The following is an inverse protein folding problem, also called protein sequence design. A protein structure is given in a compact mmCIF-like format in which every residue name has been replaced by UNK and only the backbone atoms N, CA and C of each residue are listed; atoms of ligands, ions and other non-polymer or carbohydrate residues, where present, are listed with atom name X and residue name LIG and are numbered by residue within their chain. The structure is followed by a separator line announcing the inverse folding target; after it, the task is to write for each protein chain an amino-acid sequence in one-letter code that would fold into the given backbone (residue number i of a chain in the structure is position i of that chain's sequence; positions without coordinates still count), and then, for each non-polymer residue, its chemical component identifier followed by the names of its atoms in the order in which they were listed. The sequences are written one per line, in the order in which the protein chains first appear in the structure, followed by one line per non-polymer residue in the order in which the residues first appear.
data_IF_511366363125
#
_entry.id   IF_511366363125
#
_cell.length_a   1.000
_cell.length_b   1.000
_cell.length_c   1.000
_cell.angle_alpha   90.00
_cell.angle_beta   90.00
_cell.angle_gamma   90.00
#
_symmetry.space_group_name_H-M   'P 1'
#
loop_
_entity.id
_entity.type
_entity.pdbx_description
1 polymer ?
#
# COMPACT_ATOMS: atom_id res chain seq x y z
N UNK A 1 -60.58 -5.59 -51.80
CA UNK A 1 -59.78 -4.11 -50.65
C UNK A 1 -59.35 -4.85 -49.60
N UNK A 2 -58.00 -4.07 -48.99
CA UNK A 2 -57.44 -4.48 -47.31
C UNK A 2 -56.39 -5.21 -48.52
N UNK A 3 -55.18 -4.17 -48.92
CA UNK A 3 -53.36 -4.64 -48.58
C UNK A 3 -53.25 -3.94 -47.26
N UNK A 4 -52.02 -5.15 -46.45
CA UNK A 4 -51.57 -4.46 -45.78
C UNK A 4 -50.53 -4.49 -45.63
N UNK A 5 -49.89 -3.18 -45.35
CA UNK A 5 -48.60 -2.19 -45.40
C UNK A 5 -47.73 -2.75 -44.67
N UNK A 6 -47.01 -3.40 -44.13
CA UNK A 6 -45.86 -3.40 -43.24
C UNK A 6 -44.74 -2.47 -42.84
N UNK A 7 -44.42 -1.40 -42.61
CA UNK A 7 -43.76 -0.27 -42.28
C UNK A 7 -43.12 -0.89 -41.57
N UNK A 8 -41.62 -0.76 -42.42
CA UNK A 8 -40.62 -0.77 -41.45
C UNK A 8 -39.76 0.25 -40.90
N UNK A 9 -39.92 0.27 -39.65
CA UNK A 9 -38.97 1.81 -39.08
C UNK A 9 -37.54 1.24 -39.28
N UNK A 10 -36.66 1.79 -39.47
CA UNK A 10 -35.10 2.23 -39.12
C UNK A 10 -35.00 3.14 -38.51
N UNK A 11 -34.55 3.28 -37.42
CA UNK A 11 -33.86 4.02 -36.67
C UNK A 11 -32.47 4.16 -36.84
N UNK A 12 -32.12 4.86 -37.65
CA UNK A 12 -30.94 5.50 -37.72
C UNK A 12 -30.34 6.15 -36.25
N UNK A 13 -29.84 5.41 -35.75
CA UNK A 13 -28.76 5.90 -34.54
C UNK A 13 -27.53 6.88 -34.81
N UNK A 14 -27.55 7.90 -34.74
CA UNK A 14 -26.33 8.82 -34.92
C UNK A 14 -25.60 8.46 -33.96
N UNK A 15 -24.14 7.53 -34.87
CA UNK A 15 -23.16 7.50 -34.19
C UNK A 15 -22.72 8.92 -33.88
N UNK A 16 -22.17 9.34 -32.71
CA UNK A 16 -21.72 10.31 -32.35
C UNK A 16 -20.14 10.23 -32.77
N UNK A 17 -19.59 10.82 -33.86
CA UNK A 17 -17.75 10.89 -34.21
C UNK A 17 -17.35 11.36 -33.20
N UNK A 18 -16.61 10.53 -32.25
CA UNK A 18 -15.91 11.49 -31.04
C UNK A 18 -14.24 12.27 -32.53
N UNK A 19 -14.06 13.12 -32.52
CA UNK A 19 -13.34 13.72 -33.54
C UNK A 19 -12.00 13.20 -32.62
N UNK A 20 -11.33 12.67 -33.16
CA UNK A 20 -10.24 11.92 -32.81
C UNK A 20 -9.01 13.13 -33.40
N UNK A 21 -8.63 14.13 -32.60
CA UNK A 21 -7.84 14.51 -33.26
C UNK A 21 -6.26 13.67 -33.83
N UNK A 22 -6.27 13.88 -35.49
CA UNK A 22 -5.23 12.85 -35.96
C UNK A 22 -4.15 13.40 -35.47
N UNK A 23 -3.44 12.65 -34.44
CA UNK A 23 -2.17 12.64 -34.40
C UNK A 23 -1.09 12.17 -35.14
N UNK A 24 -0.01 12.86 -35.22
CA UNK A 24 0.90 12.76 -35.88
C UNK A 24 1.83 11.28 -35.38
N UNK A 25 1.75 10.44 -36.01
CA UNK A 25 2.39 9.01 -35.90
C UNK A 25 3.77 9.48 -35.39
N UNK A 26 4.36 10.30 -35.79
CA UNK A 26 5.68 10.61 -35.84
C UNK A 26 6.13 11.23 -34.71
N UNK A 27 5.29 12.16 -33.58
CA UNK A 27 5.79 12.96 -32.81
C UNK A 27 6.19 11.43 -31.45
N UNK A 28 7.19 11.13 -30.86
CA UNK A 28 7.69 11.00 -30.05
C UNK A 28 8.60 11.59 -28.77
N UNK A 29 7.78 12.10 -27.39
CA UNK A 29 7.92 12.51 -26.58
C UNK A 29 7.25 12.67 -25.59
N UNK A 30 7.66 13.17 -24.70
CA UNK A 30 7.10 13.37 -23.13
C UNK A 30 6.27 14.63 -23.15
N UNK A 31 5.02 14.75 -23.17
CA UNK A 31 4.73 16.07 -22.86
C UNK A 31 4.82 17.21 -21.59
N UNK A 32 5.16 18.22 -21.32
CA UNK A 32 5.49 18.77 -20.46
C UNK A 32 4.71 18.45 -18.92
N UNK A 33 3.89 17.73 -19.28
CA UNK A 33 2.78 17.60 -17.72
C UNK A 33 2.44 15.65 -18.05
N UNK A 34 3.50 14.77 -18.47
CA UNK A 34 4.10 13.90 -18.20
C UNK A 34 2.50 12.83 -18.63
N UNK A 35 2.37 13.29 -19.53
CA UNK A 35 1.56 12.22 -20.88
C UNK A 35 2.36 12.06 -21.80
N UNK A 36 2.53 10.73 -22.38
CA UNK A 36 2.72 9.99 -23.45
C UNK A 36 2.26 10.34 -24.69
N UNK A 37 2.91 10.91 -25.13
CA UNK A 37 2.49 11.72 -27.00
C UNK A 37 2.15 10.08 -28.08
N UNK A 38 1.11 9.45 -27.63
CA UNK A 38 0.46 8.83 -28.88
C UNK A 38 -0.71 8.44 -29.12
N UNK A 39 -1.21 8.38 -30.65
CA UNK A 39 -2.68 8.38 -30.87
C UNK A 39 -3.19 7.05 -30.23
N UNK A 40 -2.54 6.14 -29.51
CA UNK A 40 -3.36 5.14 -28.85
C UNK A 40 -2.95 5.15 -27.03
N UNK A 41 -2.76 6.37 -27.07
CA UNK A 41 -2.57 6.84 -25.24
C UNK A 41 -3.26 7.81 -25.19
N UNK A 42 -4.68 8.06 -24.62
CA UNK A 42 -4.71 9.36 -23.82
C UNK A 42 -4.81 9.13 -22.72
N UNK A 43 -5.82 10.17 -21.68
CA UNK A 43 -5.12 10.53 -20.39
C UNK A 43 -5.76 9.11 -19.55
N UNK A 44 -7.58 8.53 -19.78
CA UNK A 44 -7.83 7.15 -19.48
C UNK A 44 -7.09 6.51 -19.04
N UNK A 45 -6.37 5.84 -20.68
CA UNK A 45 -5.43 4.96 -20.87
C UNK A 45 -4.08 4.77 -19.99
N UNK A 46 -4.06 5.89 -19.98
CA UNK A 46 -2.48 5.84 -19.35
C UNK A 46 -2.78 5.57 -17.56
N UNK A 47 -3.68 6.36 -17.09
CA UNK A 47 -4.20 5.99 -15.82
C UNK A 47 -3.90 4.93 -15.71
N UNK A 48 -5.20 3.84 -16.60
CA UNK A 48 -5.65 2.44 -16.48
C UNK A 48 -4.50 1.42 -16.62
N UNK A 49 -3.48 1.90 -17.59
CA UNK A 49 -2.34 1.40 -18.15
C UNK A 49 -1.05 1.25 -16.23
N UNK A 50 -1.44 2.30 -16.27
CA UNK A 50 -0.50 2.98 -15.02
C UNK A 50 -0.71 2.07 -13.97
N UNK A 51 -2.14 2.22 -13.46
CA UNK A 51 -2.66 1.86 -12.39
C UNK A 51 -2.58 0.21 -12.28
N UNK A 52 -2.94 -0.49 -13.57
CA UNK A 52 -2.28 -2.27 -13.51
C UNK A 52 -0.91 -2.82 -12.93
N UNK A 53 0.17 -1.53 -13.56
CA UNK A 53 1.65 -1.70 -13.28
C UNK A 53 1.74 -1.25 -11.60
N UNK A 54 1.09 -0.31 -11.19
CA UNK A 54 1.22 0.49 -9.60
C UNK A 54 0.78 -0.93 -8.60
N UNK A 55 -0.55 -1.49 -9.15
CA UNK A 55 -1.05 -2.03 -8.22
C UNK A 55 -0.16 -3.28 -7.71
N UNK A 56 0.18 -3.81 -8.98
CA UNK A 56 0.85 -5.38 -8.93
C UNK A 56 2.45 -4.70 -8.29
N UNK A 57 2.79 -3.71 -8.52
CA UNK A 57 4.28 -3.42 -9.23
C UNK A 57 5.11 -4.12 -10.71
N UNK A 58 4.22 -4.82 -11.07
CA UNK A 58 4.71 -5.41 -12.89
C UNK A 58 2.66 -6.41 -13.30
N UNK A 59 2.84 -6.18 -14.44
CA UNK A 59 1.95 -7.09 -15.31
C UNK A 59 2.00 -7.62 -16.44
N UNK A 60 1.59 -8.48 -16.88
CA UNK A 60 1.72 -9.01 -18.02
C UNK A 60 0.98 -8.19 -19.00
N UNK A 61 1.54 -8.38 -20.14
CA UNK A 61 1.27 -7.38 -21.26
C UNK A 61 -0.39 -7.78 -21.61
N UNK A 62 -0.37 -9.28 -21.43
CA UNK A 62 -2.34 -9.89 -21.84
C UNK A 62 -3.07 -9.19 -20.74
N UNK A 63 -2.76 -9.16 -19.65
CA UNK A 63 -3.47 -8.64 -18.04
C UNK A 63 -3.59 -7.16 -19.10
N UNK A 64 -2.62 -5.91 -18.77
CA UNK A 64 -2.95 -4.88 -19.22
C UNK A 64 -4.07 -4.71 -20.52
N UNK A 65 -4.02 -5.45 -21.34
CA UNK A 65 -4.89 -5.29 -22.45
C UNK A 65 -6.04 -5.63 -22.20
N UNK A 66 -6.23 -6.22 -20.86
CA UNK A 66 -7.43 -7.34 -20.60
C UNK A 66 -8.59 -6.34 -19.72
N UNK A 67 -7.59 -5.23 -19.22
CA UNK A 67 -8.51 -3.82 -18.88
C UNK A 67 -8.53 -2.79 -19.56
N UNK A 68 -8.57 -2.62 -21.18
CA UNK A 68 -8.60 -1.59 -21.73
C UNK A 68 -9.66 -2.06 -22.77
N UNK A 69 -10.94 -3.14 -22.13
CA UNK A 69 -12.27 -3.02 -23.21
C UNK A 69 -12.52 -2.09 -24.39
N UNK A 70 -12.59 -2.51 -25.74
CA UNK A 70 -12.96 -1.44 -26.60
C UNK A 70 -12.05 -0.82 -27.31
N UNK A 71 -10.67 -0.61 -26.11
CA UNK A 71 -10.22 0.00 -27.13
C UNK A 71 -9.44 -0.27 -28.45
N UNK A 72 -8.87 0.33 -29.60
CA UNK A 72 -8.48 0.04 -30.80
C UNK A 72 -7.04 -0.69 -31.39
N UNK A 73 -6.30 0.15 -30.40
CA UNK A 73 -4.66 -0.66 -30.09
C UNK A 73 -4.24 -0.74 -28.78
N UNK A 74 -4.91 -1.20 -27.92
CA UNK A 74 -4.26 -1.54 -26.17
C UNK A 74 -2.52 -1.89 -26.56
N UNK A 75 -2.39 -2.86 -27.18
CA UNK A 75 -0.84 -3.70 -27.34
C UNK A 75 0.08 -2.06 -27.35
N UNK A 76 -0.74 -1.39 -28.65
CA UNK A 76 0.45 -0.15 -29.06
C UNK A 76 0.49 1.11 -27.59
N UNK A 77 -0.94 1.07 -27.05
CA UNK A 77 -1.09 2.22 -25.88
C UNK A 77 0.22 1.58 -24.66
N UNK A 78 0.15 0.31 -24.61
CA UNK A 78 1.42 -0.10 -23.26
C UNK A 78 2.85 0.21 -23.67
N UNK A 79 3.06 -0.43 -24.77
CA UNK A 79 4.52 0.22 -26.15
C UNK A 79 4.95 1.44 -26.00
N UNK A 80 3.88 2.54 -26.11
CA UNK A 80 3.84 4.09 -26.02
C UNK A 80 4.66 4.19 -25.01
N UNK A 81 3.73 3.88 -23.65
CA UNK A 81 4.39 4.11 -22.37
C UNK A 81 5.73 3.63 -22.17
N UNK A 82 6.15 2.57 -22.67
CA UNK A 82 7.40 1.72 -22.45
C UNK A 82 8.11 3.03 -23.05
N UNK A 83 7.86 3.19 -24.69
CA UNK A 83 8.84 4.38 -25.27
C UNK A 83 8.97 5.38 -24.73
N UNK A 84 8.24 5.92 -24.30
CA UNK A 84 8.09 7.24 -23.46
C UNK A 84 9.10 6.81 -22.23
N UNK A 85 8.88 5.84 -21.65
CA UNK A 85 10.63 5.59 -20.33
C UNK A 85 9.29 5.80 -19.15
N UNK A 86 8.19 5.97 -19.40
CA UNK A 86 7.33 5.86 -18.02
C UNK A 86 7.16 4.14 -17.63
N UNK A 87 6.95 3.01 -18.59
CA UNK A 87 7.39 1.78 -18.19
C UNK A 87 8.60 1.11 -19.02
N UNK A 88 8.97 0.05 -17.83
CA UNK A 88 10.15 -0.76 -18.14
C UNK A 88 9.55 -2.33 -18.88
N UNK A 89 9.97 -2.93 -19.73
CA UNK A 89 9.76 -3.77 -20.16
C UNK A 89 10.50 -4.62 -19.78
N UNK A 90 10.49 -6.42 -19.59
CA UNK A 90 11.53 -7.64 -20.05
C UNK A 90 11.99 -7.93 -21.25
N UNK A 91 13.76 -7.97 -21.05
CA UNK A 91 14.06 -8.08 -22.14
C UNK A 91 13.55 -9.16 -23.10
N UNK A 92 13.54 -9.35 -24.84
CA UNK A 92 12.75 -10.78 -24.77
C UNK A 92 11.81 -10.15 -25.91
N UNK A 93 11.13 -11.24 -27.15
CA UNK A 93 10.37 -10.87 -28.02
C UNK A 93 8.85 -10.74 -27.02
N UNK A 94 8.03 -9.84 -27.67
CA UNK A 94 6.59 -9.15 -27.06
C UNK A 94 5.68 -10.40 -27.01
N UNK A 95 5.25 -10.93 -26.05
CA UNK A 95 4.22 -11.95 -26.53
C UNK A 95 3.18 -11.77 -24.84
N UNK A 96 1.71 -11.96 -25.10
CA UNK A 96 0.93 -11.67 -23.99
C UNK A 96 1.65 -11.97 -22.49
N UNK A 97 2.54 -12.99 -22.16
CA UNK A 97 3.49 -12.76 -20.99
C UNK A 97 4.65 -12.07 -21.01
N UNK A 98 4.79 -10.87 -21.85
CA UNK A 98 6.09 -10.17 -21.58
C UNK A 98 5.76 -9.20 -19.92
N UNK A 99 6.47 -9.01 -19.08
CA UNK A 99 6.42 -8.32 -18.04
C UNK A 99 6.24 -6.41 -18.27
N UNK A 100 5.75 -5.78 -17.80
CA UNK A 100 6.00 -4.57 -18.19
C UNK A 100 6.22 -4.02 -16.47
N UNK A 101 6.70 -3.37 -15.74
CA UNK A 101 6.89 -2.68 -14.29
C UNK A 101 7.50 -1.65 -14.33
N UNK A 102 7.07 -0.51 -13.40
CA UNK A 102 7.86 0.86 -13.37
C UNK A 102 9.49 0.87 -13.52
N UNK A 103 9.86 1.94 -14.53
CA UNK A 103 11.25 2.09 -14.27
C UNK A 103 12.00 2.14 -12.63
N UNK A 104 13.06 1.42 -12.57
CA UNK A 104 13.82 1.80 -11.65
C UNK A 104 14.20 3.63 -11.96
N UNK A 105 13.47 4.68 -11.10
CA UNK A 105 14.05 5.98 -11.03
C UNK A 105 15.05 5.88 -10.64
N UNK A 106 16.40 6.33 -11.48
CA UNK A 106 17.30 6.76 -10.74
C UNK A 106 17.27 7.79 -10.00
N UNK A 107 17.31 7.93 -9.18
CA UNK A 107 17.21 9.41 -8.30
C UNK A 107 18.11 10.60 -8.66
N UNK A 108 17.84 11.75 -8.79
CA UNK A 108 18.77 12.87 -9.22
C UNK A 108 19.57 13.11 -7.98
N UNK A 109 20.64 13.13 -8.09
CA UNK A 109 21.52 13.45 -6.64
C UNK A 109 20.41 14.52 -6.00
N UNK A 110 20.25 14.46 -4.52
CA UNK A 110 19.91 15.20 -3.77
C UNK A 110 20.10 16.75 -3.98
N UNK A 111 19.07 17.72 -4.14
CA UNK A 111 19.65 19.15 -3.83
C UNK A 111 19.66 19.36 -2.40
N UNK A 112 21.15 19.94 -2.06
CA UNK A 112 21.26 20.29 -0.73
C UNK A 112 20.50 21.63 -0.34
N UNK A 113 19.44 21.21 0.25
CA UNK A 113 18.89 22.30 1.34
C UNK A 113 19.37 22.68 2.29
N UNK A 114 20.36 23.86 1.65
CA UNK A 114 20.99 24.59 3.16
C UNK A 114 19.52 24.96 4.47
N UNK A 115 19.93 24.87 5.74
CA UNK A 115 19.07 24.21 6.86
C UNK A 115 18.72 26.04 6.98
N UNK A 116 17.50 26.85 7.30
CA UNK A 116 17.18 28.22 7.93
C UNK A 116 18.00 28.24 8.73
N UNK A 117 19.02 28.95 9.11
CA UNK A 117 19.48 29.25 10.81
C UNK A 117 18.17 30.60 11.37
N UNK A 118 17.97 29.27 12.74
CA UNK A 118 17.12 30.71 13.65
C UNK A 118 15.72 30.14 14.03
N UNK A 119 15.92 28.99 14.73
CA UNK A 119 14.89 28.63 15.48
C UNK A 119 15.06 29.12 17.02
N UNK A 120 13.94 29.94 16.97
CA UNK A 120 13.83 30.72 18.38
C UNK A 120 13.00 29.73 19.63
N UNK A 121 13.18 29.91 20.79
CA UNK A 121 12.77 28.84 21.76
C UNK A 121 11.76 29.20 22.01
N UNK A 122 10.38 28.42 22.25
CA UNK A 122 8.77 28.47 22.51
C UNK A 122 9.10 29.39 23.98
N UNK A 123 8.49 30.21 24.50
CA UNK A 123 7.63 31.28 25.66
C UNK A 123 7.03 29.74 26.43
N UNK A 124 7.74 29.77 27.77
CA UNK A 124 6.94 28.72 28.79
C UNK A 124 5.46 29.23 29.17
N UNK A 125 5.06 28.10 29.55
CA UNK A 125 2.99 28.29 29.66
C UNK A 125 2.78 29.07 30.83
N UNK A 126 1.65 29.78 30.54
CA UNK A 126 0.81 30.55 31.39
C UNK A 126 -0.23 29.60 31.93
N UNK A 127 -0.38 29.65 32.90
CA UNK A 127 -1.35 28.85 34.17
C UNK A 127 -2.77 28.89 33.58
N UNK A 128 -2.89 27.59 33.27
CA UNK A 128 -4.39 27.20 32.58
C UNK A 128 -5.83 27.90 33.13
N UNK A 129 -6.32 29.33 31.79
CA UNK A 129 -7.73 29.54 31.91
C UNK A 129 -8.88 28.44 31.90
N UNK A 130 -9.72 28.50 33.04
CA UNK A 130 -10.27 27.48 32.89
C UNK A 130 -11.41 27.43 31.71
N UNK A 131 -11.59 26.30 30.88
CA UNK A 131 -12.18 26.29 29.61
C UNK A 131 -13.37 25.99 29.89
N UNK A 132 -14.23 26.65 29.36
CA UNK A 132 -15.77 26.66 29.34
C UNK A 132 -16.31 25.12 28.57
N UNK A 133 -17.17 24.31 29.29
CA UNK A 133 -18.01 23.23 29.04
C UNK A 133 -17.84 23.39 27.52
N UNK A 134 -17.28 22.43 26.43
CA UNK A 134 -17.95 22.34 25.20
C UNK A 134 -19.39 22.05 25.18
N UNK A 135 -20.27 22.88 24.36
CA UNK A 135 -21.57 22.52 23.63
C UNK A 135 -22.08 21.02 23.77
N UNK A 136 -23.09 20.74 24.31
CA UNK A 136 -23.87 19.48 24.41
C UNK A 136 -23.91 18.56 22.64
N UNK A 137 -23.51 19.56 21.89
CA UNK A 137 -23.42 18.90 20.31
C UNK A 137 -22.19 18.60 19.84
N UNK A 138 -21.28 18.95 20.74
CA UNK A 138 -19.41 18.22 20.07
C UNK A 138 -19.23 17.19 20.74
N UNK A 139 -19.14 16.31 19.88
CA UNK A 139 -18.83 14.49 20.22
C UNK A 139 -17.05 15.37 20.64
N UNK A 140 -16.76 15.07 21.86
CA UNK A 140 -15.01 14.58 22.03
C UNK A 140 -15.29 13.15 21.95
N UNK A 141 -13.91 13.14 21.51
CA UNK A 141 -13.74 11.78 21.13
C UNK A 141 -12.27 11.76 21.79
N UNK A 142 -11.99 11.04 22.80
CA UNK A 142 -11.11 10.49 23.80
C UNK A 142 -9.70 9.64 23.14
N UNK A 143 -8.91 10.32 22.93
CA UNK A 143 -7.81 9.99 21.71
C UNK A 143 -6.92 9.14 22.35
N UNK A 144 -7.27 7.78 22.57
CA UNK A 144 -6.17 6.87 23.00
C UNK A 144 -4.35 7.21 22.05
N UNK A 145 -3.91 8.30 21.60
CA UNK A 145 -2.70 8.45 21.14
C UNK A 145 -1.75 7.99 22.21
N UNK A 146 -0.48 7.12 21.48
CA UNK A 146 0.55 6.63 22.00
C UNK A 146 1.67 8.29 21.31
N UNK A 147 2.08 8.69 22.35
CA UNK A 147 2.71 9.81 22.26
C UNK A 147 4.44 9.91 21.98
N UNK A 148 5.23 10.11 20.75
CA UNK A 148 6.68 9.28 20.65
C UNK A 148 7.66 10.68 21.86
N UNK A 149 8.35 9.79 22.53
CA UNK A 149 9.41 10.63 23.03
C UNK A 149 11.10 10.17 22.83
N UNK A 150 11.19 10.70 21.89
CA UNK A 150 12.44 10.46 20.89
C UNK A 150 14.05 10.88 21.75
N UNK A 151 14.92 10.07 21.86
CA UNK A 151 15.68 10.30 22.40
C UNK A 151 17.01 9.63 20.98
N UNK A 152 18.06 10.49 20.44
CA UNK A 152 19.28 10.25 19.60
C UNK A 152 20.51 10.58 20.41
N UNK A 153 20.85 9.51 20.24
CA UNK A 153 22.49 9.28 21.13
C UNK A 153 23.08 8.56 19.76
N UNK A 154 24.76 9.44 20.40
CA UNK A 154 25.73 7.90 19.86
C UNK A 154 25.81 6.88 20.73
N UNK A 155 26.21 5.62 20.55
CA UNK A 155 26.36 4.73 20.76
C UNK A 155 27.20 4.37 21.90
N UNK A 156 28.91 5.80 21.86
CA UNK A 156 29.57 6.18 23.23
C UNK A 156 28.42 6.55 24.57
N UNK A 157 27.90 7.80 24.12
CA UNK A 157 27.20 8.23 24.96
C UNK A 157 25.70 7.62 25.24
N UNK A 158 25.41 6.04 25.17
CA UNK A 158 24.49 5.37 25.29
C UNK A 158 24.23 5.45 26.92
N UNK A 159 25.22 4.91 27.57
CA UNK A 159 25.26 4.38 29.01
C UNK A 159 24.89 6.11 30.13
N UNK A 160 24.76 7.15 29.26
CA UNK A 160 24.56 8.53 29.73
C UNK A 160 23.25 8.61 29.90
N UNK A 161 22.60 8.33 29.26
CA UNK A 161 21.05 8.30 29.08
C UNK A 161 20.49 8.30 30.47
N UNK A 162 19.45 9.01 30.44
CA UNK A 162 18.23 8.80 31.66
C UNK A 162 17.50 7.42 31.89
N UNK A 163 17.99 6.39 32.39
CA UNK A 163 17.20 5.30 32.45
C UNK A 163 15.77 4.99 32.62
N UNK A 164 15.29 4.63 31.72
CA UNK A 164 13.80 3.87 31.37
C UNK A 164 13.67 2.74 31.80
N UNK A 165 11.81 2.78 32.00
CA UNK A 165 11.01 1.50 32.11
C UNK A 165 9.77 1.17 31.62
N UNK A 166 9.95 0.06 31.20
CA UNK A 166 8.46 0.04 30.20
C UNK A 166 9.07 -0.17 28.83
N UNK A 167 8.16 -0.64 27.76
CA UNK A 167 7.98 -1.04 26.82
C UNK A 167 8.89 0.36 25.73
N UNK A 168 9.68 0.12 25.23
CA UNK A 168 10.13 1.18 23.50
C UNK A 168 10.36 0.25 22.61
N UNK A 169 10.24 1.14 21.33
CA UNK A 169 11.55 0.51 20.48
C UNK A 169 12.43 1.74 19.68
N UNK A 170 13.71 1.09 19.09
CA UNK A 170 14.16 1.95 18.82
C UNK A 170 15.31 1.55 17.27
N UNK A 171 15.91 2.49 16.82
CA UNK A 171 16.13 2.11 15.95
C UNK A 171 17.96 2.30 15.63
N UNK A 172 19.06 1.26 15.23
CA UNK A 172 20.30 1.58 15.81
C UNK A 172 20.87 1.66 13.92
N UNK A 173 21.72 2.90 13.73
CA UNK A 173 22.11 3.30 12.50
C UNK A 173 23.88 2.90 12.45
N UNK A 174 24.47 2.37 11.46
CA UNK A 174 26.04 1.50 11.20
C UNK A 174 25.60 2.04 9.81
N UNK A 175 26.73 3.39 9.47
CA UNK A 175 26.50 4.02 8.29
C UNK A 175 25.16 3.84 7.16
N UNK A 176 24.92 2.80 6.85
CA UNK A 176 23.55 2.77 5.99
C UNK A 176 23.14 1.56 6.17
N UNK A 177 23.25 0.94 7.27
CA UNK A 177 22.67 0.01 7.73
C UNK A 177 21.33 0.22 9.08
N UNK A 178 20.59 0.08 9.00
CA UNK A 178 19.57 0.45 9.75
C UNK A 178 19.01 -0.98 10.44
N UNK A 179 19.09 -1.31 11.78
CA UNK A 179 18.68 -2.22 12.54
C UNK A 179 17.47 -1.78 14.03
N UNK A 180 16.12 -2.06 13.09
CA UNK A 180 14.93 -1.85 13.76
C UNK A 180 15.18 -2.86 15.05
N UNK A 181 14.81 -2.48 16.41
CA UNK A 181 14.48 -3.80 17.86
C UNK A 181 13.60 -2.67 18.74
N UNK A 182 13.25 -3.48 19.56
CA UNK A 182 12.45 -3.32 20.51
C UNK A 182 13.22 -3.65 22.36
N UNK A 183 12.21 -3.42 23.25
CA UNK A 183 12.55 -3.51 24.43
C UNK A 183 11.41 -3.67 24.96
N UNK A 184 11.13 -4.46 26.10
CA UNK A 184 9.70 -4.65 27.05
C UNK A 184 9.97 -4.36 28.57
N UNK A 185 11.69 -4.27 28.71
CA UNK A 185 11.69 -3.96 29.80
C UNK A 185 12.87 -2.32 30.05
N UNK A 186 12.38 -1.98 29.13
CA UNK A 186 13.19 -0.48 29.17
C UNK A 186 14.83 -0.82 28.39
N UNK A 187 15.66 0.09 29.65
CA UNK A 187 17.24 0.54 29.04
C UNK A 187 17.68 -1.01 29.19
N UNK A 188 17.64 -1.73 29.61
CA UNK A 188 19.01 -3.10 29.68
C UNK A 188 19.26 -3.48 28.43
N UNK A 189 18.05 -3.63 27.50
CA UNK A 189 18.34 -4.57 26.28
C UNK A 189 18.90 -3.65 25.40
N UNK A 190 18.77 -1.82 25.59
CA UNK A 190 19.18 -1.18 24.75
C UNK A 190 20.77 -1.04 24.38
N UNK A 191 21.20 -0.99 26.34
CA UNK A 191 22.89 -1.41 26.80
C UNK A 191 23.31 -2.60 26.42
N UNK A 192 22.38 -3.58 26.08
CA UNK A 192 22.71 -4.94 25.49
C UNK A 192 24.26 -4.80 24.32
N UNK A 193 25.25 -5.77 24.06
CA UNK A 193 26.54 -5.95 23.05
C UNK A 193 25.77 -6.19 21.98
N UNK A 194 24.37 -6.48 21.31
CA UNK A 194 24.01 -6.23 19.86
C UNK A 194 23.93 -5.39 19.20
N UNK A 195 23.98 -3.92 19.65
CA UNK A 195 23.91 -2.34 19.70
C UNK A 195 25.96 -2.37 19.03
N UNK A 196 26.94 -2.96 19.60
CA UNK A 196 28.00 -2.79 19.23
C UNK A 196 28.30 -2.79 17.69
N UNK A 197 29.01 -1.62 17.46
CA UNK A 197 29.33 -0.89 16.48
C UNK A 197 28.27 -0.10 15.40
N UNK A 198 27.48 0.28 16.04
CA UNK A 198 26.25 0.86 15.63
C UNK A 198 26.63 2.47 15.78
N UNK A 199 26.55 3.60 14.99
CA UNK A 199 27.47 4.76 15.23
C UNK A 199 26.22 5.65 16.48
N UNK A 200 25.17 5.34 15.85
CA UNK A 200 23.61 6.25 16.59
C UNK A 200 22.32 5.59 16.95
N UNK A 201 22.15 5.22 17.77
CA UNK A 201 20.51 5.03 18.31
C UNK A 201 19.75 5.50 18.85
N UNK A 202 18.36 5.49 17.64
CA UNK A 202 17.24 6.71 18.37
C UNK A 202 16.35 5.64 18.85
N UNK A 203 15.42 6.17 20.15
CA UNK A 203 14.70 5.17 21.07
C UNK A 203 13.31 5.98 20.92
N UNK A 204 12.67 5.92 20.25
CA UNK A 204 11.30 6.38 20.46
C UNK A 204 10.48 5.07 21.87
N UNK A 205 9.97 5.90 22.93
CA UNK A 205 9.48 5.86 24.01
C UNK A 205 7.57 6.43 23.79
N UNK A 206 6.86 5.46 24.73
CA UNK A 206 5.58 6.78 24.85
C UNK A 206 5.79 7.58 26.05
N UNK A 207 4.88 9.01 25.78
CA UNK A 207 4.65 9.43 26.85
C UNK A 207 3.50 9.25 27.97
N UNK A 208 2.66 8.70 27.18
CA UNK A 208 1.37 8.57 27.90
C UNK A 208 1.40 7.27 28.26
N UNK A 209 2.42 6.11 28.64
CA UNK A 209 2.78 5.01 28.90
C UNK A 209 1.30 3.55 28.53
N UNK A 210 0.89 4.29 27.55
CA UNK A 210 -0.30 3.54 26.11
C UNK A 210 0.85 2.10 25.95
N UNK A 211 2.03 2.41 25.37
CA UNK A 211 2.58 1.33 24.65
C UNK A 211 3.00 0.05 25.09
N UNK A 212 2.37 -0.92 25.38
CA UNK A 212 2.59 -2.48 25.62
C UNK A 212 3.16 -3.15 24.72
N UNK A 213 4.16 -4.39 25.02
CA UNK A 213 4.85 -4.86 24.55
C UNK A 213 4.50 -5.32 23.27
N UNK A 214 2.90 -5.78 23.38
CA UNK A 214 2.60 -6.11 22.41
C UNK A 214 2.29 -4.99 21.82
N UNK A 215 2.03 -3.73 21.28
CA UNK A 215 2.05 -2.75 20.86
C UNK A 215 3.33 -2.26 20.20
N UNK A 216 4.34 -2.63 21.04
CA UNK A 216 5.63 -1.94 20.59
C UNK A 216 6.30 -3.32 19.76
N UNK A 217 6.09 -4.76 19.86
CA UNK A 217 6.48 -5.36 18.67
C UNK A 217 5.34 -4.80 17.25
N UNK A 218 4.56 -4.34 17.10
CA UNK A 218 3.77 -4.06 16.24
C UNK A 218 4.57 -3.24 15.70
N UNK A 219 5.25 -1.92 16.18
CA UNK A 219 5.95 -0.30 16.35
C UNK A 219 7.41 -1.09 15.89
N UNK A 220 8.17 -2.12 16.05
CA UNK A 220 9.40 -2.54 15.85
C UNK A 220 9.60 -3.46 14.47
N UNK A 221 8.03 -3.55 13.98
CA UNK A 221 8.20 -4.61 13.17
C UNK A 221 7.79 -2.96 11.69
N UNK A 222 6.66 -2.07 11.83
CA UNK A 222 6.58 -1.15 11.14
C UNK A 222 7.71 -0.41 11.21
N UNK A 223 8.45 -0.02 11.93
CA UNK A 223 9.92 0.35 12.06
C UNK A 223 10.84 0.07 10.97
N UNK A 224 10.88 -1.60 10.78
CA UNK A 224 11.42 -2.38 9.98
C UNK A 224 10.80 -2.01 8.79
N UNK A 225 9.92 -1.98 8.56
CA UNK A 225 8.97 -1.87 7.36
C UNK A 225 9.77 -0.34 6.77
N UNK A 226 9.91 0.68 7.10
CA UNK A 226 10.15 2.35 6.96
C UNK A 226 11.29 2.37 6.89
N UNK A 227 12.63 1.02 7.76
CA UNK A 227 13.87 0.73 7.12
C UNK A 227 14.42 0.28 6.10
N UNK A 228 13.37 -0.74 5.36
CA UNK A 228 13.19 -1.05 4.71
C UNK A 228 13.20 -0.64 3.10
N UNK A 229 11.77 0.64 3.18
CA UNK A 229 11.53 1.61 2.05
C UNK A 229 12.59 2.66 1.83
N UNK A 230 13.65 3.23 2.81
CA UNK A 230 14.24 4.20 2.35
C UNK A 230 15.38 3.78 1.95
N UNK A 231 14.82 4.49 0.33
CA UNK A 231 16.54 4.23 -0.30
C UNK A 231 17.69 4.63 0.15
N UNK A 232 18.59 3.95 -0.23
CA UNK A 232 20.39 4.03 -0.09
C UNK A 232 20.20 3.39 1.45
N UNK A 233 19.69 2.77 2.15
CA UNK A 233 19.83 2.09 3.82
C UNK A 233 19.55 0.70 3.56
N UNK A 234 20.05 -0.22 4.45
CA UNK A 234 19.79 -1.54 4.34
C UNK A 234 18.88 -2.05 5.37
N UNK A 235 18.42 -2.97 5.58
CA UNK A 235 17.51 -3.74 7.02
C UNK A 235 18.88 -4.69 7.37
N UNK A 236 19.24 -4.66 8.47
CA UNK A 236 20.38 -5.43 9.58
C UNK A 236 19.13 -6.75 9.91
N UNK A 237 19.42 -7.76 9.23
CA UNK A 237 18.86 -9.20 9.36
C UNK A 237 17.49 -8.97 8.32
N UNK A 238 16.72 -9.94 9.36
CA UNK A 238 15.18 -10.25 8.74
C UNK A 238 14.01 -9.08 9.47
N UNK A 239 12.97 -8.66 8.43
CA UNK A 239 12.04 -7.82 8.70
C UNK A 239 11.43 -8.53 10.14
N UNK A 240 11.31 -7.56 11.29
CA UNK A 240 10.96 -8.18 12.87
C UNK A 240 9.27 -8.91 12.58
N UNK A 241 9.21 -10.05 13.22
CA UNK A 241 7.83 -10.47 13.32
C UNK A 241 6.37 -9.43 13.15
N UNK A 242 6.67 -9.20 14.70
CA UNK A 242 5.31 -8.17 15.36
C UNK A 242 4.87 -9.25 16.06
N UNK A 243 3.33 -8.70 16.14
CA UNK A 243 2.25 -8.84 16.68
C UNK A 243 0.93 -8.45 15.97
N UNK A 244 0.46 -9.97 15.73
CA UNK A 244 -1.39 -9.30 15.86
C UNK A 244 -1.87 -8.16 16.47
N UNK A 245 -2.83 -7.32 16.29
CA UNK A 245 -3.48 -6.29 17.05
C UNK A 245 -4.77 -6.04 16.02
N UNK A 246 -5.32 -5.05 16.32
CA UNK A 246 -6.61 -4.58 15.57
C UNK A 246 -6.47 -3.46 14.89
N UNK A 247 -7.27 -2.62 13.50
CA UNK A 247 -6.57 -1.82 12.62
C UNK A 247 -6.23 -0.60 13.62
N UNK A 248 -7.24 -0.10 14.59
CA UNK A 248 -6.94 1.09 15.63
C UNK A 248 -5.69 1.02 15.96
N UNK A 249 -5.19 0.18 17.02
CA UNK A 249 -4.06 -0.49 17.13
C UNK A 249 -2.42 -0.10 16.09
N UNK A 250 -3.11 -0.49 15.02
CA UNK A 250 -2.32 -1.02 14.34
C UNK A 250 -1.77 0.68 13.69
N UNK A 251 -2.71 1.34 13.20
CA UNK A 251 -3.10 2.73 13.29
C UNK A 251 -1.91 3.46 14.17
N UNK A 252 -2.62 3.62 15.18
CA UNK A 252 -1.91 3.74 16.36
C UNK A 252 -0.10 3.77 16.72
N UNK A 253 -0.10 2.71 16.44
CA UNK A 253 1.11 2.42 16.03
C UNK A 253 2.17 3.07 15.01
N UNK A 254 1.65 2.50 13.85
CA UNK A 254 2.37 3.34 12.75
C UNK A 254 2.75 5.38 12.70
N UNK A 255 1.58 5.83 13.41
CA UNK A 255 1.08 7.32 13.82
C UNK A 255 2.58 7.19 14.18
N UNK A 256 2.72 6.67 16.03
CA UNK A 256 4.29 6.40 16.94
C UNK A 256 5.25 6.33 16.49
N UNK A 257 5.32 5.47 15.27
CA UNK A 257 6.47 5.33 14.27
C UNK A 257 6.63 6.48 13.33
N UNK A 258 6.24 6.81 12.73
CA UNK A 258 6.33 7.72 11.84
C UNK A 258 6.88 8.84 12.75
N UNK A 259 5.73 9.91 13.48
CA UNK A 259 6.14 11.00 14.29
C UNK A 259 7.82 10.64 15.22
N UNK A 260 7.57 9.80 15.62
CA UNK A 260 9.23 9.35 16.02
C UNK A 260 10.19 9.13 15.12
N UNK A 261 10.19 8.84 13.96
CA UNK A 261 11.44 9.01 12.94
C UNK A 261 11.76 10.50 12.59
N UNK A 262 10.49 11.13 12.26
CA UNK A 262 10.63 12.60 11.77
C UNK A 262 11.21 13.62 13.15
N UNK A 263 10.79 13.11 13.99
CA UNK A 263 11.29 13.72 15.64
C UNK A 263 12.84 13.10 15.81
N UNK A 264 13.27 11.75 15.83
CA UNK A 264 14.68 11.51 15.12
C UNK A 264 15.18 12.11 14.08
N UNK A 265 14.99 12.28 12.74
CA UNK A 265 15.62 12.93 11.89
C UNK A 265 15.97 14.15 12.52
N UNK A 266 15.14 15.60 12.68
CA UNK A 266 15.31 16.38 13.85
C UNK A 266 16.02 16.69 14.81
N UNK A 267 16.28 15.24 15.05
CA UNK A 267 17.68 15.39 16.52
C UNK A 267 18.66 14.85 16.06
N UNK A 268 18.95 14.59 14.80
CA UNK A 268 20.42 14.72 14.01
C UNK A 268 20.30 12.91 13.63
N UNK A 269 19.36 12.04 13.89
CA UNK A 269 19.65 10.64 13.80
C UNK A 269 20.49 10.30 12.15
N UNK A 270 20.55 11.12 11.10
CA UNK A 270 20.63 10.37 9.84
C UNK A 270 20.18 10.03 8.86
N UNK A 271 18.87 10.35 8.45
CA UNK A 271 18.08 10.02 8.33
C UNK A 271 18.08 10.69 6.55
N UNK A 272 19.05 11.21 6.47
CA UNK A 272 18.59 12.51 4.87
C UNK A 272 18.08 11.98 4.16
N UNK A 273 17.41 13.00 3.02
CA UNK A 273 16.50 13.04 2.37
C UNK A 273 15.15 12.04 2.38
N UNK A 274 14.60 11.80 3.25
CA UNK A 274 13.53 11.64 3.54
C UNK A 274 12.49 12.44 3.83
N UNK A 275 11.70 12.77 3.54
CA UNK A 275 9.97 13.85 3.59
C UNK A 275 9.66 13.22 4.85
N UNK A 276 9.01 14.49 5.81
CA UNK A 276 7.85 14.21 6.94
C UNK A 276 6.76 13.41 6.39
N UNK A 277 6.42 13.74 4.81
CA UNK A 277 5.30 13.13 4.23
C UNK A 277 5.59 11.53 3.59
N UNK A 278 6.74 11.11 3.41
CA UNK A 278 7.22 9.91 3.18
C UNK A 278 7.67 8.93 4.65
N UNK A 279 7.46 9.43 5.83
CA UNK A 279 7.50 8.92 6.92
C UNK A 279 5.52 8.68 7.34
N UNK A 280 4.79 9.74 7.31
CA UNK A 280 3.58 9.77 7.55
C UNK A 280 2.94 8.74 6.72
N UNK A 281 2.57 8.41 5.34
CA UNK A 281 2.49 7.60 4.52
C UNK A 281 3.05 6.03 4.44
N UNK A 282 4.09 6.49 4.93
CA UNK A 282 5.00 5.22 5.84
C UNK A 282 5.87 4.63 4.14
N UNK A 283 6.21 2.99 4.15
CA UNK A 283 5.93 2.17 3.51
C UNK A 283 4.23 2.18 2.65
N UNK A 284 4.24 2.91 1.59
CA UNK A 284 2.94 2.91 0.94
C UNK A 284 2.23 1.88 1.80
N UNK A 285 1.12 1.82 2.75
CA UNK A 285 0.46 0.92 3.84
C UNK A 285 -1.19 0.65 2.97
N UNK A 286 -1.29 -0.80 2.71
CA UNK A 286 -2.82 -1.24 2.31
C UNK A 286 -3.98 -0.91 3.20
N UNK A 287 -4.01 0.37 4.14
CA UNK A 287 -4.78 -0.14 5.26
C UNK A 287 -5.64 1.27 4.46
N UNK A 288 -5.56 2.30 3.32
CA UNK A 288 -6.25 3.06 2.73
C UNK A 288 -6.89 2.13 1.84
N UNK A 289 -6.90 0.91 1.69
CA UNK A 289 -7.67 -0.30 0.59
C UNK A 289 -8.98 -0.62 1.80
N UNK A 290 -9.25 -0.43 3.21
CA UNK A 290 -10.00 -1.08 3.89
C UNK A 290 -11.01 -0.41 4.42
N UNK A 291 -12.30 -0.36 3.88
CA UNK A 291 -13.37 0.53 3.98
C UNK A 291 -13.50 -0.14 5.60
N UNK A 292 -14.91 1.07 6.01
CA UNK A 292 -15.65 0.70 7.14
C UNK A 292 -16.77 -0.60 6.57
N UNK A 293 -16.95 -1.54 7.80
CA UNK A 293 -17.87 -2.66 7.47
C UNK A 293 -19.38 -1.65 6.87
N UNK A 294 -20.27 -1.21 7.78
CA UNK A 294 -21.14 -0.16 7.35
C UNK A 294 -20.82 0.71 6.07
N UNK A 295 -19.81 0.72 5.43
CA UNK A 295 -19.55 1.69 4.33
C UNK A 295 -19.26 0.66 2.82
N UNK A 296 -19.86 -0.39 2.92
CA UNK A 296 -19.69 -1.27 1.48
C UNK A 296 -21.12 -0.74 1.07
N UNK A 297 -20.25 -0.32 -0.48
CA UNK A 297 -21.60 0.14 -1.09
C UNK A 297 -22.39 -0.67 -1.86
N UNK A 298 -23.76 -0.32 -2.12
CA UNK A 298 -24.50 -1.36 -3.55
C UNK A 298 -23.27 -1.83 -4.59
N UNK A 299 -23.67 -2.43 -5.50
CA UNK A 299 -23.13 -3.39 -6.73
C UNK A 299 -23.37 -4.53 -6.88
N UNK A 300 -22.72 -5.35 -8.04
CA UNK A 300 -23.42 -6.89 -8.34
C UNK A 300 -22.10 -7.34 -7.43
N UNK A 301 -22.55 -8.58 -6.76
CA UNK A 301 -21.84 -9.55 -5.99
C UNK A 301 -21.28 -10.54 -7.30
N UNK A 302 -20.22 -10.65 -6.80
CA UNK A 302 -19.45 -11.73 -7.02
C UNK A 302 -18.65 -12.79 -6.23
N UNK A 303 -18.55 -13.97 -6.28
CA UNK A 303 -18.44 -15.15 -5.90
C UNK A 303 -17.33 -15.79 -6.54
N UNK A 304 -16.14 -16.46 -5.19
CA UNK A 304 -14.98 -17.21 -6.15
C UNK A 304 -14.98 -18.21 -5.38
N UNK A 305 -14.26 -19.12 -5.86
CA UNK A 305 -14.13 -20.42 -5.63
C UNK A 305 -13.53 -21.85 -6.23
N UNK A 306 -12.43 -22.01 -5.58
CA UNK A 306 -11.05 -22.27 -6.32
C UNK A 306 -10.11 -22.39 -4.93
N UNK A 307 -9.45 -23.39 -5.89
CA UNK A 307 -7.91 -23.53 -4.74
C UNK A 307 -8.64 -24.12 -3.17
N UNK A 308 -9.59 -24.65 -2.76
CA UNK A 308 -10.52 -25.02 -2.00
C UNK A 308 -10.46 -23.75 -0.55
N UNK A 309 -10.53 -22.45 -1.50
CA UNK A 309 -10.94 -21.06 -0.42
C UNK A 309 -12.58 -20.59 -1.29
N UNK A 310 -12.87 -19.70 -0.49
CA UNK A 310 -14.66 -19.36 -0.81
C UNK A 310 -14.37 -17.71 -0.28
N UNK A 311 -14.86 -17.24 -1.62
CA UNK A 311 -14.82 -15.39 -1.41
C UNK A 311 -15.76 -14.66 -1.99
N UNK A 312 -15.95 -13.69 -1.68
CA UNK A 312 -17.18 -13.05 -2.20
C UNK A 312 -17.15 -11.38 -2.12
N UNK A 313 -17.25 -11.01 -3.06
CA UNK A 313 -16.94 -9.36 -3.49
C UNK A 313 -17.86 -8.49 -4.15
N UNK A 314 -17.88 -7.41 -3.76
CA UNK A 314 -18.95 -6.35 -4.37
C UNK A 314 -18.23 -5.78 -6.04
N UNK A 315 -18.51 -5.67 -6.86
CA UNK A 315 -17.87 -4.81 -7.95
C UNK A 315 -19.35 -3.55 -7.64
N UNK A 316 -18.56 -2.12 -7.50
CA UNK A 316 -19.03 -0.50 -7.26
C UNK A 316 -17.92 0.13 -7.79
N UNK A 317 -18.96 1.32 -8.32
CA UNK A 317 -17.99 2.27 -9.50
C UNK A 317 -16.55 1.39 -10.81
N UNK A 318 -16.63 0.02 -10.60
CA UNK A 318 -15.53 -0.21 -11.04
C UNK A 318 -14.55 -1.43 -10.03
N UNK A 319 -14.40 -0.40 -8.71
CA UNK A 319 -13.76 -1.19 -7.87
C UNK A 319 -14.46 -2.34 -7.77
N UNK A 320 -13.31 -3.63 -6.88
CA UNK A 320 -13.54 -4.53 -6.39
C UNK A 320 -13.18 -4.75 -5.05
N UNK A 321 -14.56 -4.95 -4.11
CA UNK A 321 -14.55 -4.94 -2.70
C UNK A 321 -14.65 -6.36 -2.15
N UNK A 322 -13.50 -7.02 -1.51
CA UNK A 322 -13.52 -8.34 -0.92
C UNK A 322 -14.53 -8.29 0.33
N UNK A 323 -15.17 -8.91 0.55
CA UNK A 323 -16.18 -8.65 1.69
C UNK A 323 -15.62 -9.61 3.18
N UNK A 324 -15.80 -9.08 4.23
CA UNK A 324 -15.78 -9.56 5.69
C UNK A 324 -16.41 -11.17 5.50
N UNK A 325 -15.11 -12.41 5.97
CA UNK A 325 -15.82 -13.64 6.02
C UNK A 325 -15.29 -14.62 4.93
N UNK A 326 -14.49 -13.63 3.79
CA UNK A 326 -13.95 -14.43 2.71
C UNK A 326 -12.72 -15.00 3.05
N UNK A 327 -12.31 -16.22 2.37
CA UNK A 327 -10.91 -17.01 3.00
C UNK A 327 -9.81 -16.50 1.66
N UNK A 328 -8.78 -16.67 2.31
CA UNK A 328 -7.76 -16.11 1.49
C UNK A 328 -6.58 -17.26 1.73
N UNK A 329 -6.20 -18.07 0.65
CA UNK A 329 -4.87 -18.68 0.78
C UNK A 329 -3.73 -18.57 1.76
N UNK A 330 -3.36 -19.77 2.61
CA UNK A 330 -2.15 -19.38 3.15
C UNK A 330 -0.91 -19.21 2.34
N UNK A 331 -1.17 -20.53 1.60
CA UNK A 331 0.06 -20.60 0.40
C UNK A 331 -0.04 -20.08 -0.47
N UNK A 332 1.22 -19.08 -0.68
CA UNK A 332 1.79 -18.50 -1.93
C UNK A 332 2.48 -19.20 -2.85
N UNK A 333 2.04 -19.47 -4.45
CA UNK A 333 2.19 -19.63 -4.98
C UNK A 333 4.13 -18.37 -5.64
N UNK A 334 4.81 -19.05 -6.22
CA UNK A 334 6.27 -18.37 -6.51
C UNK A 334 5.60 -17.37 -7.28
N UNK A 335 4.64 -17.58 -8.03
CA UNK A 335 4.40 -16.38 -8.79
C UNK A 335 3.73 -15.03 -8.67
N UNK A 336 2.98 -15.69 -7.48
CA UNK A 336 2.58 -14.37 -6.89
C UNK A 336 3.68 -12.63 -6.70
N UNK A 337 3.07 -11.62 -6.72
CA UNK A 337 4.09 -10.03 -7.12
C UNK A 337 4.00 -9.92 -5.23
N UNK A 338 5.50 -10.29 -4.85
CA UNK A 338 5.98 -9.11 -3.81
C UNK A 338 5.06 -8.25 -3.20
N UNK A 339 4.06 -7.21 -4.10
CA UNK A 339 3.04 -6.86 -3.43
C UNK A 339 1.94 -7.39 -2.76
N UNK A 340 1.86 -8.63 -3.57
CA UNK A 340 0.03 -9.06 -2.54
C UNK A 340 1.17 -9.72 -1.36
N UNK A 341 2.24 -9.92 -1.67
CA UNK A 341 2.44 -11.22 -0.06
C UNK A 341 2.84 -10.08 1.16
N UNK A 342 3.56 -8.68 0.42
CA UNK A 342 3.20 -7.73 1.22
C UNK A 342 2.14 -6.98 2.11
N UNK A 343 1.13 -7.15 1.31
CA UNK A 343 -0.21 -6.90 1.35
C UNK A 343 -0.71 -8.01 2.35
N UNK A 344 -0.77 -9.02 1.96
CA UNK A 344 -1.13 -9.77 2.87
C UNK A 344 -0.89 -10.10 4.72
N UNK A 345 0.80 -9.57 4.39
CA UNK A 345 1.50 -9.67 5.72
C UNK A 345 0.97 -8.60 5.93
N UNK A 346 1.01 -7.24 5.93
CA UNK A 346 0.37 -6.30 6.57
C UNK A 346 -0.72 -6.55 7.35
N UNK A 347 -2.02 -6.81 6.43
CA UNK A 347 -3.24 -7.12 6.97
C UNK A 347 -3.75 -8.30 7.79
N UNK A 348 -2.30 -8.78 7.97
CA UNK A 348 -2.36 -10.27 8.99
C UNK A 348 -2.04 -9.32 10.70
N UNK A 349 -1.15 -8.20 10.16
CA UNK A 349 -0.49 -7.88 11.55
C UNK A 349 -1.54 -6.50 12.10
N UNK A 350 -2.54 -6.41 11.19
CA UNK A 350 -3.52 -5.09 11.73
C UNK A 350 -4.76 -6.02 11.82
N UNK A 351 -5.13 -7.15 11.48
CA UNK A 351 -6.23 -8.18 12.24
C UNK A 351 -6.99 -7.65 10.63
N UNK A 352 -7.28 -7.29 9.94
CA UNK A 352 -7.97 -7.57 8.56
C UNK A 352 -7.88 -8.57 8.01
N UNK A 353 -6.89 -9.71 8.23
CA UNK A 353 -6.86 -11.25 7.76
C UNK A 353 -6.42 -11.44 9.22
N UNK A 354 -7.02 -12.76 9.41
CA UNK A 354 -7.04 -13.65 10.73
C UNK A 354 -6.81 -14.75 10.04
N UNK A 355 -5.80 -15.62 10.77
CA UNK A 355 -5.09 -17.25 10.73
C UNK A 355 -6.13 -17.71 11.15
N UNK A 356 -6.71 -19.09 10.73
CA UNK A 356 -7.62 -19.82 10.97
C UNK A 356 -7.38 -21.02 10.47
N UNK A 357 -6.10 -21.55 10.71
CA UNK A 357 -5.01 -22.56 10.32
C UNK A 357 -5.09 -23.14 9.30
N UNK A 358 -5.84 -23.54 8.33
CA UNK A 358 -5.59 -23.76 6.77
C UNK A 358 -5.96 -22.19 5.86
N UNK A 359 -6.24 -21.23 6.10
CA UNK A 359 -6.65 -20.48 5.55
C UNK A 359 -6.45 -18.98 6.11
N UNK A 360 -6.41 -18.04 5.57
CA UNK A 360 -6.69 -16.53 6.51
C UNK A 360 -8.29 -16.66 6.13
N UNK A 361 -8.67 -15.71 7.37
CA UNK A 361 -10.27 -15.28 6.70
C UNK A 361 -9.71 -13.36 6.71
N UNK A 362 -10.23 -12.57 6.09
CA UNK A 362 -11.10 -11.21 6.02
C UNK A 362 -11.84 -10.98 7.12
N UNK A 363 -11.60 -10.08 7.90
CA UNK A 363 -12.33 -9.28 9.09
C UNK A 363 -13.02 -8.28 8.23
N UNK A 364 -12.92 -7.43 7.83
CA UNK A 364 -12.95 -5.87 7.24
C UNK A 364 -12.95 -5.88 5.57
N UNK A 365 -14.24 -5.49 4.61
CA UNK A 365 -14.08 -5.44 3.41
C UNK A 365 -12.70 -4.13 2.99
N UNK A 366 -12.13 -4.88 1.97
CA UNK A 366 -10.92 -4.58 0.99
C UNK A 366 -11.20 -4.22 -0.39
N UNK A 367 -10.80 -3.25 -1.01
CA UNK A 367 -11.20 -2.31 -2.04
C UNK A 367 -9.41 -2.61 -3.16
N UNK A 368 -10.27 -3.07 -4.25
CA UNK A 368 -8.88 -3.51 -5.17
C UNK A 368 -9.50 -2.85 -6.41
N UNK A 369 -8.26 -2.07 -7.27
CA UNK A 369 -9.27 -1.59 -8.36
C UNK A 369 -9.08 -2.72 -10.12
N UNK A 370 -8.91 -3.56 -9.36
CA UNK A 370 -9.70 -4.74 -10.29
C UNK A 370 -9.48 -6.24 -10.01
N UNK A 371 -10.86 -6.60 -10.58
CA UNK A 371 -10.97 -8.14 -9.95
C UNK A 371 -9.74 -9.26 -10.17
N UNK A 372 -9.06 -8.83 -10.94
CA UNK A 372 -7.92 -9.74 -11.28
C UNK A 372 -6.79 -9.25 -9.57
N UNK A 373 -6.47 -8.45 -9.36
CA UNK A 373 -5.96 -8.12 -8.27
C UNK A 373 -6.39 -8.63 -7.08
N UNK A 374 -7.73 -8.21 -7.10
CA UNK A 374 -8.65 -9.32 -5.63
C UNK A 374 -8.81 -10.76 -5.70
N UNK A 375 -8.20 -11.39 -7.15
CA UNK A 375 -8.22 -12.58 -7.27
C UNK A 375 -7.13 -13.34 -6.65
N UNK A 376 -5.71 -12.54 -7.25
CA UNK A 376 -4.51 -12.77 -6.81
C UNK A 376 -4.39 -12.57 -5.38
N UNK A 377 -4.83 -11.69 -4.59
CA UNK A 377 -5.07 -11.54 -3.45
C UNK A 377 -5.28 -12.38 -2.54
N UNK A 378 -7.01 -13.25 -3.22
CA UNK A 378 -7.51 -14.48 -2.50
C UNK A 378 -6.67 -15.62 -2.55
N UNK A 379 -6.46 -15.66 -3.78
CA UNK A 379 -5.45 -17.11 -4.54
C UNK A 379 -4.00 -17.31 -3.96
N UNK A 380 -3.66 -16.04 -4.19
CA UNK A 380 -1.97 -16.04 -3.61
C UNK A 380 -1.45 -16.69 -5.00
N UNK A 381 -1.77 -16.50 -6.01
CA UNK A 381 -1.21 -16.67 -7.48
C UNK A 381 -1.72 -15.99 -8.55
N UNK A 382 -1.14 -15.66 -9.60
CA UNK A 382 -1.65 -15.07 -11.13
C UNK A 382 -2.46 -15.82 -11.70
N UNK A 383 -2.77 -17.07 -11.29
CA UNK A 383 -3.75 -18.24 -11.89
C UNK A 383 -4.84 -17.39 -12.84
N UNK A 384 -5.79 -18.29 -11.71
CA UNK A 384 -7.34 -17.56 -12.16
C UNK A 384 -7.33 -15.88 -11.76
N UNK A 385 -7.58 -15.14 -12.98
CA UNK A 385 -7.70 -13.66 -12.68
C UNK A 385 -9.05 -13.63 -12.57
N UNK A 386 -10.05 -12.48 -13.51
CA UNK A 386 -10.87 -12.06 -13.42
C UNK A 386 -11.99 -13.34 -13.81
N UNK A 387 -11.81 -14.58 -14.49
CA UNK A 387 -12.70 -15.49 -14.96
C UNK A 387 -12.89 -16.28 -13.34
N UNK A 388 -12.01 -16.37 -12.43
CA UNK A 388 -12.52 -16.90 -11.27
C UNK A 388 -13.41 -16.48 -10.71
N UNK A 389 -14.35 -15.43 -10.95
CA UNK A 389 -14.98 -14.37 -10.35
C UNK A 389 -16.55 -15.22 -11.13
N UNK A 390 -17.66 -15.59 -10.60
CA UNK A 390 -18.98 -15.97 -10.60
C UNK A 390 -20.51 -14.70 -10.12
N UNK A 391 -21.08 -14.08 -11.12
CA UNK A 391 -21.89 -13.37 -10.85
C UNK A 391 -23.61 -13.64 -10.44
N UNK A 392 -23.34 -15.27 -10.28
CA UNK A 392 -24.68 -15.76 -10.35
C UNK A 392 -24.55 -16.59 -9.19
N UNK A 393 -23.64 -16.49 -8.07
CA UNK A 393 -23.58 -17.43 -6.52
C UNK A 393 -23.34 -18.70 -7.21
N UNK A 394 -23.45 -18.91 -8.56
CA UNK A 394 -22.79 -20.67 -8.82
C UNK A 394 -21.54 -20.66 -8.45
N UNK A 395 -20.93 -21.62 -8.26
CA UNK A 395 -20.11 -22.28 -8.11
C UNK A 395 -19.17 -22.49 -9.72
N UNK A 396 -18.41 -22.06 -10.11
CA UNK A 396 -17.94 -22.25 -11.36
C UNK A 396 -17.31 -24.08 -11.31
N UNK A 397 -17.56 -24.53 -10.20
CA UNK A 397 -17.27 -26.01 -10.10
C UNK A 397 -18.51 -26.74 -11.06
N UNK A 398 -19.47 -26.26 -10.40
CA UNK A 398 -21.34 -26.61 -10.89
C UNK A 398 -21.23 -26.12 -12.21
N UNK A 399 -20.73 -25.37 -12.85
CA UNK A 399 -20.56 -24.85 -14.20
C UNK A 399 -19.36 -26.37 -14.96
N UNK A 400 -18.67 -26.58 -14.41
CA UNK A 400 -18.27 -27.47 -15.05
C UNK A 400 -18.41 -29.07 -15.42
N UNK A 401 -18.75 -29.23 -16.67
CA UNK A 401 -19.39 -30.31 -17.26
C UNK A 401 -18.57 -31.73 -16.51
N UNK A 402 -20.05 -32.43 -15.61
CA UNK A 402 -18.79 -33.76 -15.24
C UNK A 402 -18.47 -34.40 -15.68
N UNK A 403 -17.15 -34.52 -15.73
CA UNK A 403 -16.59 -35.69 -16.82
C UNK A 403 -16.97 -37.01 -16.49
N UNK A 404 -17.72 -38.19 -17.74
CA UNK A 404 -18.20 -38.87 -17.27
C UNK A 404 -17.51 -40.30 -16.88
#
# INVERSE_FOLDING_TARGET
MAETNVGASASAGKHARTSFHTLDHTQKGLDIEGLARHWAVDYDVQIRIMGSVFDTGSAAIGDIIAELPGHPAPAAAVMALVDAGFLKREPGPITPHTRISLPLVDRPEPLVLEAPAGGGAPPAGKKGKKVAPLPETVAEIESRRVAPIVSVVKLEDLLDLPRFEGPAVYLGLKGKILYPGRTDKGWPRIAAPHLKGYDKVAVLRDASGQLTPRLAAVAERILGLHAQALRGYRLAGSLPIGSPVGREEYIAARLFVAEGLILAQRLGFGLAGVSDQDFMTGARGPLDQCLDVDAIPEGDEYHLYACGVEARAVVSDGDWIVLPGSEVRKKLTPTVGAVVNSLRQEWLFSGVLKDEGARYRLTEPVVFNTGTAAANFVLGSKGPNLAAWSGDGSSPLERMPQTP
#
